data_IF_415354214987
#
_entry.id   IF_415354214987
#
_cell.length_a   1.000
_cell.length_b   1.000
_cell.length_c   1.000
_cell.angle_alpha   90.00
_cell.angle_beta   90.00
_cell.angle_gamma   90.00
#
_symmetry.space_group_name_H-M   'P 1'
#
loop_
_entity.id
_entity.type
_entity.pdbx_description
1 polymer ?
#
# COMPACT_ATOMS: atom_id res chain seq x y z
N UNK A 1 1.20 19.82 18.09
CA UNK A 1 2.20 20.29 16.94
C UNK A 1 1.89 21.14 16.72
N UNK A 2 3.20 21.63 16.13
CA UNK A 2 2.98 22.89 14.87
C UNK A 2 2.29 22.34 14.23
N UNK A 3 1.38 23.05 13.25
CA UNK A 3 0.62 22.88 12.03
C UNK A 3 1.49 23.54 11.05
N UNK A 4 1.76 22.90 10.02
CA UNK A 4 2.40 23.48 9.04
C UNK A 4 1.14 23.70 7.67
N UNK A 5 1.02 25.11 7.61
CA UNK A 5 0.21 24.95 6.27
C UNK A 5 1.17 24.74 5.26
N UNK A 6 0.52 24.33 3.73
CA UNK A 6 1.72 24.46 2.82
C UNK A 6 0.80 24.98 1.78
N UNK A 7 1.03 26.00 1.34
CA UNK A 7 0.99 26.93 0.31
C UNK A 7 1.58 26.54 -1.34
N UNK A 8 0.83 25.95 -2.12
CA UNK A 8 1.20 25.48 -3.39
C UNK A 8 0.75 26.51 -4.54
N UNK A 9 2.00 26.59 -5.56
CA UNK A 9 1.62 27.52 -6.69
C UNK A 9 0.21 27.17 -7.71
N UNK A 10 -0.37 27.62 -8.57
CA UNK A 10 -1.14 26.88 -9.28
C UNK A 10 -0.83 25.83 -10.23
N UNK A 11 1.06 26.13 -10.56
CA UNK A 11 1.67 25.18 -11.44
C UNK A 11 1.76 23.85 -10.73
N UNK A 12 2.07 23.49 -9.92
CA UNK A 12 2.18 22.11 -8.60
C UNK A 12 0.78 21.76 -8.47
N UNK A 13 0.09 22.95 -8.42
CA UNK A 13 -1.12 21.88 -8.38
C UNK A 13 -1.95 21.80 -9.77
N UNK A 14 -1.52 22.11 -11.31
CA UNK A 14 -1.69 21.69 -12.24
C UNK A 14 -1.12 20.43 -12.54
N UNK A 15 -0.10 20.09 -12.06
CA UNK A 15 0.66 18.71 -12.12
C UNK A 15 0.18 17.57 -11.82
N UNK A 16 -0.20 17.77 -10.76
CA UNK A 16 -1.00 17.12 -9.86
C UNK A 16 -2.65 16.80 -10.43
N UNK A 17 -3.04 17.85 -10.99
CA UNK A 17 -4.30 17.11 -11.78
C UNK A 17 -3.75 16.49 -13.26
N UNK A 18 -2.71 17.02 -14.02
CA UNK A 18 -2.64 16.52 -15.08
C UNK A 18 -2.06 14.89 -15.07
N UNK A 19 -1.06 14.58 -14.08
CA UNK A 19 -0.58 13.59 -14.00
C UNK A 19 -1.75 12.27 -13.74
N UNK A 20 -2.89 12.81 -12.66
CA UNK A 20 -4.34 11.82 -12.98
C UNK A 20 -5.10 11.88 -14.12
N UNK A 21 -5.36 13.54 -15.38
CA UNK A 21 -5.44 13.12 -16.33
C UNK A 21 -5.38 12.26 -17.57
N UNK A 22 -3.93 12.67 -17.02
CA UNK A 22 -3.18 11.34 -18.44
C UNK A 22 -2.98 9.87 -17.69
N UNK A 23 -3.40 9.49 -17.03
CA UNK A 23 -3.46 8.35 -16.72
C UNK A 23 -5.39 7.78 -16.43
N UNK A 24 -5.99 8.82 -16.57
CA UNK A 24 -7.51 8.34 -16.45
C UNK A 24 -7.77 6.74 -17.33
N UNK A 25 -7.34 6.71 -18.37
CA UNK A 25 -7.93 5.21 -19.20
C UNK A 25 -7.07 4.25 -18.69
N UNK A 26 -6.14 4.30 -17.74
CA UNK A 26 -5.10 3.44 -17.34
C UNK A 26 -5.99 2.53 -16.36
N UNK A 27 -5.71 0.80 -16.31
CA UNK A 27 -6.64 0.06 -16.11
C UNK A 27 -6.17 -0.05 -14.67
N UNK A 28 -5.13 0.21 -14.16
CA UNK A 28 -4.54 -0.13 -12.61
C UNK A 28 -5.12 1.60 -11.73
N UNK A 29 -5.24 2.39 -12.67
CA UNK A 29 -5.90 3.79 -11.93
C UNK A 29 -7.52 3.42 -12.09
N UNK A 30 -8.09 3.21 -13.43
CA UNK A 30 -9.74 2.63 -13.03
C UNK A 30 -9.95 1.83 -11.75
N UNK A 31 -9.16 0.62 -11.80
CA UNK A 31 -9.31 -0.73 -10.62
C UNK A 31 -8.80 0.31 -9.26
N UNK A 32 -8.42 0.97 -9.36
CA UNK A 32 -7.65 2.18 -7.81
C UNK A 32 -9.08 2.93 -7.27
N UNK A 33 -9.37 3.43 -8.51
CA UNK A 33 -11.11 4.14 -8.59
C UNK A 33 -12.40 3.43 -7.42
N UNK A 34 -12.14 2.12 -8.75
CA UNK A 34 -13.21 1.04 -7.96
C UNK A 34 -13.72 0.50 -6.90
N UNK A 35 -11.95 0.68 -6.38
CA UNK A 35 -11.69 -0.53 -4.85
C UNK A 35 -12.03 0.35 -3.85
N UNK A 36 -10.71 1.77 -4.22
CA UNK A 36 -11.14 2.50 -3.02
C UNK A 36 -11.91 3.84 -3.15
N UNK A 37 -12.12 4.49 -3.87
CA UNK A 37 -13.09 5.38 -4.00
C UNK A 37 -14.46 5.28 -3.91
N UNK A 38 -14.94 4.56 -5.11
CA UNK A 38 -16.06 4.40 -4.48
C UNK A 38 -17.03 3.60 -3.28
N UNK A 39 -17.46 4.57 -2.75
CA UNK A 39 -18.39 3.89 -1.64
C UNK A 39 -19.32 2.34 -1.70
N UNK A 40 -18.66 1.46 -0.84
CA UNK A 40 -18.72 0.39 -1.32
C UNK A 40 -18.97 -0.11 0.31
N UNK A 41 -19.92 -1.45 0.55
CA UNK A 41 -19.82 -1.89 1.55
C UNK A 41 -18.16 -3.07 1.40
N UNK A 42 -17.68 -2.73 2.17
CA UNK A 42 -16.12 -3.19 2.10
C UNK A 42 -16.31 -5.03 3.01
N UNK A 43 -16.26 -5.55 2.59
CA UNK A 43 -16.30 -7.14 3.55
C UNK A 43 -14.73 -7.28 3.11
N UNK A 44 -14.04 -8.26 4.06
CA UNK A 44 -12.94 -8.79 3.96
C UNK A 44 -12.59 -9.86 4.87
N UNK A 45 -11.79 -10.71 3.88
CA UNK A 45 -11.62 -12.12 4.83
C UNK A 45 -10.52 -12.53 4.92
N UNK A 46 -9.75 -13.32 5.99
CA UNK A 46 -8.46 -13.43 6.48
C UNK A 46 -7.89 -13.93 5.05
N UNK A 47 -8.27 -14.58 4.46
CA UNK A 47 -7.79 -14.89 3.32
C UNK A 47 -6.74 -13.64 2.07
N UNK A 48 -7.72 -12.82 1.85
CA UNK A 48 -7.64 -11.16 1.10
C UNK A 48 -6.58 -10.58 1.67
N UNK A 49 -6.55 -10.44 3.51
CA UNK A 49 -5.63 -10.30 4.46
C UNK A 49 -4.41 -10.50 3.97
N UNK A 50 -4.09 -11.83 4.34
CA UNK A 50 -3.59 -12.29 3.90
C UNK A 50 -2.45 -12.40 2.78
N UNK A 51 -2.82 -12.53 1.40
CA UNK A 51 -2.79 -11.97 0.31
C UNK A 51 -2.48 -10.71 -0.17
N UNK A 52 -3.07 -9.71 0.66
CA UNK A 52 -2.18 -8.08 0.48
C UNK A 52 -1.57 -8.12 1.58
N UNK A 53 -0.98 -8.54 2.46
CA UNK A 53 0.52 -8.77 3.48
C UNK A 53 1.58 -9.52 2.53
N UNK A 54 0.95 -10.21 1.72
CA UNK A 54 2.08 -11.20 0.56
C UNK A 54 2.39 -10.50 -0.31
N UNK A 55 1.43 -9.60 -0.98
CA UNK A 55 1.82 -8.64 -1.95
C UNK A 55 2.68 -7.54 -1.50
N UNK A 56 2.24 -6.70 -0.35
CA UNK A 56 3.29 -5.53 0.20
C UNK A 56 4.78 -6.16 0.17
N UNK A 57 4.99 -7.48 0.91
CA UNK A 57 5.86 -7.66 1.28
C UNK A 57 6.90 -8.50 0.03
N UNK A 58 5.89 -8.49 -1.04
CA UNK A 58 6.45 -9.21 -2.57
C UNK A 58 6.98 -7.92 -3.64
N UNK A 59 6.16 -6.93 -3.17
CA UNK A 59 6.38 -5.63 -3.86
C UNK A 59 7.54 -4.29 -3.28
N UNK A 60 7.95 -4.81 -2.00
CA UNK A 60 9.08 -4.10 -1.33
C UNK A 60 10.33 -4.59 -2.19
N UNK A 61 11.27 -3.21 -2.64
CA UNK A 61 12.82 -3.35 -2.54
C UNK A 61 12.96 -4.17 -4.09
N UNK A 62 11.74 -4.34 -5.11
CA UNK A 62 11.44 -5.03 -6.08
C UNK A 62 10.36 -4.15 -7.05
N UNK A 63 10.49 -4.63 -8.74
CA UNK A 63 9.60 -4.02 -9.11
C UNK A 63 8.28 -4.70 -9.39
N UNK A 64 7.01 -3.77 -9.16
CA UNK A 64 5.63 -4.78 -9.84
C UNK A 64 4.94 -4.25 -10.40
N UNK A 65 5.39 -3.78 -11.94
CA UNK A 65 5.34 -3.24 -13.03
C UNK A 65 4.58 -4.38 -13.43
N UNK A 66 3.60 -4.69 -14.50
CA UNK A 66 3.08 -5.46 -15.38
C UNK A 66 3.98 -6.49 -15.81
N UNK A 67 4.71 -6.37 -16.33
CA UNK A 67 5.85 -7.35 -16.43
C UNK A 67 6.92 -8.40 -15.98
N UNK A 68 6.67 -8.00 -14.45
CA UNK A 68 8.00 -8.17 -13.23
C UNK A 68 7.69 -9.68 -13.01
N UNK A 69 8.56 -10.17 -12.44
CA UNK A 69 8.20 -11.46 -12.08
C UNK A 69 7.52 -11.54 -10.63
N UNK A 70 7.19 -10.49 -9.81
CA UNK A 70 6.77 -10.12 -8.50
C UNK A 70 4.77 -10.21 -9.33
N UNK A 71 4.50 -9.18 -9.90
CA UNK A 71 3.39 -9.43 -10.67
C UNK A 71 2.78 -11.00 -11.37
N UNK A 72 3.62 -11.74 -11.97
CA UNK A 72 3.59 -13.01 -12.85
C UNK A 72 3.46 -14.14 -11.14
N UNK A 73 4.20 -14.28 -10.06
CA UNK A 73 3.89 -14.43 -9.17
C UNK A 73 2.51 -14.03 -8.74
N UNK A 74 1.45 -12.93 -8.42
CA UNK A 74 0.64 -12.29 -7.60
C UNK A 74 -0.35 -12.96 -8.61
N UNK A 75 0.02 -12.81 -9.71
CA UNK A 75 -1.26 -13.51 -10.83
C UNK A 75 -1.62 -15.57 -10.85
N UNK A 76 -0.76 -15.56 -10.86
CA UNK A 76 -0.52 -17.12 -11.07
C UNK A 76 -0.11 -17.95 -10.26
N UNK A 77 0.38 -17.84 -8.91
CA UNK A 77 1.16 -18.44 -7.77
C UNK A 77 0.33 -18.51 -6.64
N UNK A 78 -0.07 -17.11 -6.05
CA UNK A 78 -0.36 -16.68 -4.97
C UNK A 78 -0.99 -17.48 -4.13
N UNK A 79 -1.57 -18.20 -4.67
CA UNK A 79 -2.67 -19.58 -4.24
C UNK A 79 -2.05 -20.52 -3.91
N UNK A 80 -0.86 -20.78 -4.16
CA UNK A 80 0.18 -21.83 -3.62
C UNK A 80 0.54 -21.57 -2.39
N UNK A 81 0.55 -19.97 -2.19
CA UNK A 81 0.93 -19.62 -0.82
C UNK A 81 -0.14 -18.86 0.28
N UNK A 82 -1.44 -19.55 0.21
CA UNK A 82 -2.45 -19.20 0.62
C UNK A 82 -2.36 -19.37 2.13
N UNK A 83 -3.46 -18.86 2.86
CA UNK A 83 -3.02 -18.63 4.91
C UNK A 83 -3.91 -20.05 4.81
N UNK A 84 -4.76 -20.89 4.32
CA UNK A 84 -4.93 -22.29 4.81
C UNK A 84 -3.44 -23.28 4.06
N UNK A 85 -2.69 -22.80 2.67
CA UNK A 85 -1.55 -23.94 2.92
C UNK A 85 -0.78 -23.16 3.93
N UNK A 86 -0.34 -21.91 4.35
CA UNK A 86 0.65 -21.97 4.96
C UNK A 86 0.49 -22.20 6.44
N UNK A 87 -1.48 -23.21 6.90
CA UNK A 87 -1.28 -23.54 7.77
C UNK A 87 -1.72 -24.85 7.81
N UNK A 88 -1.60 -25.73 7.13
CA UNK A 88 -0.93 -27.04 6.42
C UNK A 88 0.27 -26.87 6.50
N UNK A 89 1.14 -26.33 6.83
CA UNK A 89 2.71 -26.35 5.98
C UNK A 89 3.29 -26.73 7.55
N UNK A 90 4.36 -27.76 7.81
CA UNK A 90 5.03 -27.62 9.17
C UNK A 90 5.70 -26.91 9.57
N UNK A 91 6.69 -26.20 8.32
CA UNK A 91 6.96 -25.10 8.65
C UNK A 91 7.16 -24.08 7.30
N UNK A 92 6.25 -23.01 7.79
CA UNK A 92 5.68 -21.78 6.50
C UNK A 92 6.82 -21.10 6.21
N UNK A 93 7.75 -20.49 6.81
CA UNK A 93 9.22 -19.90 6.49
C UNK A 93 9.65 -20.66 5.42
N UNK A 94 10.01 -22.10 5.39
CA UNK A 94 10.78 -22.84 4.74
C UNK A 94 9.92 -22.75 3.35
N UNK A 95 8.70 -23.04 3.41
CA UNK A 95 7.46 -23.57 2.45
C UNK A 95 7.58 -22.16 1.80
N UNK A 96 7.40 -21.19 1.97
CA UNK A 96 7.03 -19.80 1.20
C UNK A 96 7.74 -19.83 0.81
N UNK A 97 9.49 -19.93 1.04
CA UNK A 97 10.57 -19.91 0.78
C UNK A 97 10.97 -20.22 -0.23
N UNK A 98 10.23 -21.68 -0.64
CA UNK A 98 10.94 -22.72 -1.56
C UNK A 98 10.24 -22.33 -2.67
N UNK A 99 8.67 -22.15 -2.45
CA UNK A 99 8.18 -21.72 -3.45
C UNK A 99 8.57 -20.30 -4.40
N UNK A 100 8.73 -19.41 -3.27
CA UNK A 100 9.35 -17.86 -3.81
C UNK A 100 10.79 -18.20 -5.10
N UNK A 101 11.58 -19.08 -4.44
CA UNK A 101 12.50 -19.47 -4.87
C UNK A 101 12.61 -20.05 -6.12
N UNK A 102 11.47 -21.54 -6.20
CA UNK A 102 11.23 -21.88 -7.48
C UNK A 102 10.28 -21.54 -8.53
N UNK A 103 9.66 -20.47 -8.18
CA UNK A 103 9.15 -19.52 -9.29
C UNK A 103 10.29 -18.78 -10.17
N UNK A 104 11.27 -18.47 -9.24
CA UNK A 104 12.53 -17.57 -10.04
C UNK A 104 11.99 -16.00 -10.25
N UNK A 105 13.12 -15.18 -10.02
CA UNK A 105 13.10 -13.66 -10.29
C UNK A 105 12.61 -12.83 -8.81
N UNK A 106 11.78 -13.74 -8.22
CA UNK A 106 11.99 -13.39 -6.84
C UNK A 106 13.11 -12.89 -5.94
N UNK A 107 13.52 -11.77 -5.38
CA UNK A 107 14.29 -11.18 -4.09
C UNK A 107 14.10 -11.50 -3.07
N UNK A 108 14.84 -12.10 -2.33
CA UNK A 108 14.37 -11.55 -0.68
C UNK A 108 13.47 -12.78 -0.13
N UNK A 109 13.82 -13.67 -1.01
CA UNK A 109 12.60 -15.06 -0.78
C UNK A 109 12.46 -15.76 0.84
N UNK A 110 13.25 -15.77 1.46
CA UNK A 110 14.15 -15.74 2.67
C UNK A 110 13.63 -15.40 3.59
N UNK A 111 13.70 -13.76 3.37
CA UNK A 111 13.24 -12.95 4.32
C UNK A 111 11.76 -12.94 4.13
N UNK A 112 11.52 -13.23 3.42
CA UNK A 112 9.58 -12.69 2.85
C UNK A 112 9.02 -13.85 3.30
N UNK A 113 9.73 -15.52 3.66
CA UNK A 113 9.45 -16.67 4.22
C UNK A 113 9.34 -16.34 5.83
N UNK A 114 10.40 -16.00 5.96
CA UNK A 114 10.58 -15.53 7.46
C UNK A 114 9.69 -14.69 8.12
N UNK A 115 9.24 -13.93 7.36
CA UNK A 115 8.04 -12.59 7.80
C UNK A 115 6.49 -13.39 7.82
N UNK A 116 6.35 -14.41 6.51
CA UNK A 116 5.39 -14.91 7.11
C UNK A 116 5.07 -15.44 7.82
N UNK A 117 6.07 -16.51 8.54
CA UNK A 117 6.15 -17.78 9.38
C UNK A 117 5.50 -16.27 10.68
N UNK A 118 6.65 -15.54 11.07
CA UNK A 118 6.67 -15.10 12.31
C UNK A 118 5.17 -13.86 12.36
N UNK A 119 4.99 -13.51 11.55
CA UNK A 119 3.22 -12.94 10.94
C UNK A 119 2.39 -13.85 11.16
N UNK A 120 2.23 -15.33 10.76
CA UNK A 120 1.35 -16.52 10.98
C UNK A 120 1.41 -16.36 12.28
N UNK A 121 2.45 -16.88 13.18
CA UNK A 121 2.38 -16.96 14.59
C UNK A 121 1.54 -16.11 15.28
N UNK A 122 2.07 -14.81 15.00
CA UNK A 122 1.12 -13.71 15.54
C UNK A 122 0.06 -13.59 15.41
N UNK A 123 -1.15 -13.45 14.21
CA UNK A 123 -2.05 -14.07 13.53
C UNK A 123 -2.90 -14.95 14.44
N UNK A 124 -2.10 -16.09 14.53
CA UNK A 124 -2.98 -17.48 15.11
C UNK A 124 -2.71 -17.47 16.60
N UNK A 125 -1.96 -16.64 17.03
CA UNK A 125 -2.31 -16.85 18.66
C UNK A 125 -2.94 -15.41 19.22
N UNK A 126 -4.36 -15.24 18.52
CA UNK A 126 -5.84 -14.37 19.00
C UNK A 126 -5.19 -13.00 18.30
N UNK A 127 -4.11 -12.89 17.39
CA UNK A 127 -3.57 -11.31 16.93
C UNK A 127 -4.89 -11.34 15.25
N UNK A 128 -5.97 -12.17 15.53
CA UNK A 128 -6.99 -11.69 14.33
C UNK A 128 -8.05 -10.86 14.75
N UNK A 129 -8.35 -11.10 15.91
CA UNK A 129 -8.91 -10.10 16.99
C UNK A 129 -8.79 -8.67 17.01
N UNK A 130 -7.24 -8.86 17.07
CA UNK A 130 -6.77 -7.15 16.67
C UNK A 130 -6.63 -6.73 16.14
N UNK A 131 -6.40 -7.44 15.09
CA UNK A 131 -6.29 -6.78 13.60
C UNK A 131 -7.78 -5.95 13.31
N UNK A 132 -8.67 -7.10 13.47
CA UNK A 132 -10.43 -6.83 12.82
C UNK A 132 -10.68 -5.76 13.20
N UNK A 133 -10.69 -5.62 14.74
CA UNK A 133 -10.69 -4.62 15.62
C UNK A 133 -10.35 -2.92 15.17
N UNK A 134 -9.39 -3.45 14.86
CA UNK A 134 -8.39 -1.97 13.81
C UNK A 134 -8.99 -1.74 12.40
N UNK A 135 -9.27 -2.42 11.75
CA UNK A 135 -9.79 -2.68 10.47
C UNK A 135 -11.05 -2.48 10.71
N UNK A 136 -11.57 -2.28 11.06
CA UNK A 136 -13.23 -2.38 11.32
C UNK A 136 -13.64 -0.39 11.40
N UNK A 137 -12.75 0.24 12.02
CA UNK A 137 -12.56 1.41 11.89
C UNK A 137 -12.53 2.17 10.34
N UNK A 138 -11.66 0.97 9.85
CA UNK A 138 -11.66 1.74 7.76
C UNK A 138 -12.68 1.22 7.53
N UNK A 139 -13.37 -0.13 7.86
CA UNK A 139 -14.56 -0.44 7.27
C UNK A 139 -15.82 0.48 7.26
N UNK A 140 -15.93 1.22 8.32
CA UNK A 140 -16.97 1.70 8.76
C UNK A 140 -16.64 3.60 8.01
N UNK A 141 -15.66 3.72 7.88
CA UNK A 141 -15.52 5.02 7.13
C UNK A 141 -15.76 4.96 5.61
N UNK A 142 -15.32 3.69 5.12
CA UNK A 142 -15.16 3.59 3.74
C UNK A 142 -17.19 3.14 3.67
N UNK A 143 -18.13 3.16 4.13
CA UNK A 143 -19.38 3.39 4.28
C UNK A 143 -20.12 4.31 3.47
N UNK A 144 -19.58 5.55 3.94
CA UNK A 144 -19.74 6.81 3.64
C UNK A 144 -18.43 7.39 2.51
N UNK A 145 -18.98 8.53 1.89
CA UNK A 145 -18.48 9.76 1.13
C UNK A 145 -16.77 9.77 2.31
N UNK A 146 -15.52 9.94 1.58
CA UNK A 146 -14.56 10.52 2.38
C UNK A 146 -14.70 12.09 2.46
N UNK A 147 -14.04 12.05 3.95
CA UNK A 147 -14.22 13.36 4.70
C UNK A 147 -12.63 13.38 5.22
N UNK A 148 -12.35 15.24 4.79
CA UNK A 148 -11.08 15.02 5.36
C UNK A 148 -10.41 14.69 6.70
N UNK A 149 -10.77 14.71 7.20
CA UNK A 149 -10.89 14.15 9.11
C UNK A 149 -10.22 12.55 9.22
N UNK A 150 -10.96 11.96 7.86
CA UNK A 150 -10.72 10.01 7.82
C UNK A 150 -9.14 10.05 7.68
N UNK A 151 -8.16 11.07 7.31
CA UNK A 151 -7.24 10.54 7.26
C UNK A 151 -6.13 10.02 8.33
N UNK A 152 -6.83 10.88 9.52
CA UNK A 152 -6.52 10.34 11.26
C UNK A 152 -6.44 8.79 11.34
N UNK A 153 -7.61 8.89 10.89
CA UNK A 153 -7.87 7.27 11.28
C UNK A 153 -7.38 5.97 10.33
N UNK A 154 -7.22 6.61 9.18
CA UNK A 154 -6.34 5.73 8.50
C UNK A 154 -4.80 5.50 8.49
N UNK A 155 -4.00 6.74 8.84
CA UNK A 155 -2.70 7.27 9.80
C UNK A 155 -2.67 6.36 11.25
N UNK A 156 -3.91 6.11 11.98
CA UNK A 156 -4.06 5.40 13.36
C UNK A 156 -3.50 4.07 12.79
N UNK A 157 -4.59 3.34 12.23
CA UNK A 157 -4.53 1.50 11.66
C UNK A 157 -3.32 1.37 10.78
N UNK A 158 -2.44 2.33 9.83
CA UNK A 158 -1.57 2.18 9.44
C UNK A 158 -0.29 2.35 10.51
N UNK A 159 -0.23 3.33 10.71
CA UNK A 159 0.87 3.04 11.99
C UNK A 159 0.91 1.65 12.53
N UNK A 160 -0.37 1.12 13.25
CA UNK A 160 -0.89 -0.09 14.04
C UNK A 160 -0.29 -0.97 13.29
N UNK A 161 -0.18 -1.19 11.96
CA UNK A 161 -0.16 -2.27 11.60
C UNK A 161 1.72 -2.07 11.17
N UNK A 162 2.77 -0.84 11.51
CA UNK A 162 4.13 -0.93 11.15
C UNK A 162 4.60 -0.86 12.64
N UNK A 163 3.70 -0.53 13.64
CA UNK A 163 4.40 -0.27 15.11
C UNK A 163 3.80 -1.10 15.86
N UNK A 164 2.85 -1.05 15.95
CA UNK A 164 1.67 -1.37 17.41
C UNK A 164 1.18 -2.86 17.28
N UNK A 165 1.22 -3.62 16.18
CA UNK A 165 0.26 -5.16 16.48
C UNK A 165 1.37 -5.93 17.13
N UNK A 166 0.87 -6.29 18.14
CA UNK A 166 1.35 -6.98 19.25
C UNK A 166 2.67 -6.58 19.75
N UNK A 167 2.17 -5.03 19.88
CA UNK A 167 3.93 -4.16 20.22
C UNK A 167 4.83 -4.13 19.58
N UNK A 168 5.00 -4.97 18.48
CA UNK A 168 6.15 -4.25 17.19
C UNK A 168 5.51 -4.32 16.41
N UNK A 169 4.30 -4.40 15.63
CA UNK A 169 4.27 -4.13 14.26
C UNK A 169 4.28 -5.43 13.83
N UNK A 170 3.53 -6.02 12.44
CA UNK A 170 3.76 -6.83 11.37
C UNK A 170 5.31 -6.55 11.16
N UNK A 171 6.03 -7.82 11.40
CA UNK A 171 7.47 -8.36 11.03
C UNK A 171 7.60 -7.46 9.42
N UNK A 172 8.75 -6.79 8.96
CA UNK A 172 9.35 -6.32 8.32
C UNK A 172 7.98 -6.06 7.20
N UNK A 173 7.00 -5.43 7.41
CA UNK A 173 5.92 -4.40 7.33
C UNK A 173 6.50 -3.01 8.08
N UNK A 174 7.34 -2.09 7.23
CA UNK A 174 7.09 -1.00 7.68
C UNK A 174 6.28 -0.08 7.38
N UNK A 175 6.43 1.48 7.62
CA UNK A 175 5.20 2.20 7.04
C UNK A 175 4.52 2.48 5.46
N UNK A 176 5.82 2.07 4.62
CA UNK A 176 5.37 1.66 3.23
C UNK A 176 4.63 0.58 3.67
N UNK A 177 4.80 -1.03 3.75
CA UNK A 177 3.56 -1.99 3.59
C UNK A 177 2.84 -1.57 3.94
N UNK A 178 2.91 -1.27 5.31
CA UNK A 178 1.62 -1.41 5.96
C UNK A 178 0.18 -0.41 5.31
N UNK A 179 0.54 0.72 4.37
CA UNK A 179 -0.69 1.10 3.45
C UNK A 179 -0.17 0.62 2.74
N UNK A 180 0.79 -0.05 1.90
CA UNK A 180 0.13 -1.08 0.57
C UNK A 180 -0.88 -1.88 0.88
N UNK A 181 -0.62 -2.47 2.12
CA UNK A 181 -1.97 -3.49 2.54
C UNK A 181 -3.21 -3.29 2.45
N UNK A 182 -3.51 -1.57 3.50
CA UNK A 182 -4.30 -1.14 3.54
C UNK A 182 -4.88 -0.86 2.10
N UNK A 183 -4.08 -0.10 0.94
CA UNK A 183 -4.45 0.27 -0.22
C UNK A 183 -4.97 -1.19 -0.79
N UNK A 184 -4.32 -1.94 -0.81
CA UNK A 184 -4.74 -3.59 -2.02
C UNK A 184 -6.05 -3.95 -1.48
N UNK A 185 -6.59 -3.86 -0.01
CA UNK A 185 -7.78 -3.93 0.69
C UNK A 185 -8.95 -3.25 0.24
N UNK A 186 -8.94 -1.92 -0.42
CA UNK A 186 -9.68 -0.94 -0.51
C UNK A 186 -9.92 -0.30 0.39
N UNK A 187 -9.20 -0.10 1.85
CA UNK A 187 -9.49 0.48 2.82
C UNK A 187 -8.97 2.34 3.18
N UNK A 188 -7.83 2.12 2.65
CA UNK A 188 -7.41 3.83 2.63
C UNK A 188 -7.93 4.48 1.16
N UNK A 189 -7.94 5.87 1.19
CA UNK A 189 -8.20 6.93 0.42
C UNK A 189 -7.22 8.09 0.45
N UNK A 190 -6.75 7.98 1.63
CA UNK A 190 -6.03 9.80 2.07
C UNK A 190 -3.89 8.58 2.69
N UNK A 191 -4.26 7.87 3.39
CA UNK A 191 -2.98 7.41 2.96
C UNK A 191 -2.25 6.44 2.83
N UNK A 192 -1.27 6.76 1.76
CA UNK A 192 -0.21 6.04 0.85
C UNK A 192 0.86 5.78 0.24
N UNK A 193 1.18 4.51 0.25
CA UNK A 193 2.98 4.30 0.48
C UNK A 193 3.66 5.20 -0.43
N UNK A 194 4.39 5.58 0.30
CA UNK A 194 5.59 6.76 -0.30
C UNK A 194 6.77 5.81 -0.72
N UNK A 195 6.81 5.97 -2.13
CA UNK A 195 8.29 4.72 -2.23
C UNK A 195 9.29 6.03 -3.08
N UNK A 196 10.09 5.27 -3.97
CA UNK A 196 10.63 6.56 -4.53
C UNK A 196 10.47 6.79 -6.18
N UNK A 197 9.70 6.57 -6.70
CA UNK A 197 8.14 6.75 -7.62
C UNK A 197 7.65 8.19 -7.49
N UNK A 198 6.62 8.18 -5.65
CA UNK A 198 6.44 9.12 -5.40
C UNK A 198 7.21 10.47 -4.61
N UNK A 199 8.60 10.33 -4.27
CA UNK A 199 9.68 10.97 -3.79
C UNK A 199 10.22 11.68 -5.36
N UNK A 200 10.27 10.58 -6.38
CA UNK A 200 10.88 11.53 -7.23
C UNK A 200 9.79 12.25 -7.86
N UNK A 201 8.75 12.13 -7.80
CA UNK A 201 7.94 12.79 -8.62
C UNK A 201 7.64 14.39 -7.60
N UNK A 202 7.40 14.19 -6.45
CA UNK A 202 7.46 15.32 -5.48
C UNK A 202 8.28 16.44 -5.74
N UNK A 203 9.97 15.59 -5.75
CA UNK A 203 11.22 16.77 -5.94
C UNK A 203 10.91 17.30 -7.50
N UNK A 204 10.09 16.72 -8.35
CA UNK A 204 10.63 17.04 -9.65
C UNK A 204 9.13 18.17 -10.04
N UNK A 205 8.19 17.75 -9.59
CA UNK A 205 6.48 18.54 -9.86
C UNK A 205 5.99 19.68 -8.76
N UNK A 206 7.24 19.64 -7.18
CA UNK A 206 7.06 20.41 -6.31
C UNK A 206 8.12 21.49 -5.97
N UNK A 207 7.80 22.95 -5.67
CA UNK A 207 9.00 23.52 -5.20
C UNK A 207 8.77 23.51 -3.67
N UNK A 208 9.47 22.55 -3.35
CA UNK A 208 9.39 22.40 -1.73
C UNK A 208 10.78 22.92 -1.56
N UNK A 209 11.09 23.52 -0.39
CA UNK A 209 12.39 23.96 0.40
C UNK A 209 13.55 23.13 0.55
N UNK A 210 13.55 22.10 0.40
CA UNK A 210 14.22 20.60 0.58
C UNK A 210 13.40 19.69 -0.41
N UNK A 211 14.98 18.35 -0.76
CA UNK A 211 14.57 17.70 -1.24
C UNK A 211 14.05 16.17 -0.39
N UNK A 212 12.40 15.58 -1.26
CA UNK A 212 12.35 14.59 0.17
C UNK A 212 13.22 13.36 -0.47
N UNK A 213 14.01 12.80 0.62
CA UNK A 213 14.56 11.74 0.58
C UNK A 213 13.71 9.98 1.15
N UNK A 214 14.37 9.48 -0.04
CA UNK A 214 13.59 8.24 0.09
C UNK A 214 13.65 7.05 1.31
N UNK A 215 15.39 7.48 1.63
CA UNK A 215 16.39 7.56 2.72
C UNK A 215 15.14 7.58 4.39
N UNK A 216 14.61 8.66 4.18
CA UNK A 216 14.54 9.33 5.59
C UNK A 216 12.95 8.88 5.88
N UNK A 217 12.37 8.17 4.86
CA UNK A 217 11.04 7.40 4.89
C UNK A 217 10.94 6.20 6.21
N UNK A 218 12.45 5.67 5.97
CA UNK A 218 12.20 4.58 7.49
C UNK A 218 11.71 5.30 9.15
N UNK A 219 12.06 7.09 9.03
CA UNK A 219 11.60 7.14 9.93
C UNK A 219 9.99 7.87 9.93
N UNK A 220 9.21 7.63 11.16
CA UNK A 220 7.86 7.54 11.37
C UNK A 220 7.61 9.05 11.27
N UNK A 221 8.08 9.80 11.90
CA UNK A 221 7.74 11.75 11.86
C UNK A 221 7.81 11.97 10.29
N UNK A 222 9.24 11.82 9.75
CA UNK A 222 9.49 12.43 8.38
C UNK A 222 8.69 11.72 7.63
N UNK A 223 7.88 10.19 7.80
CA UNK A 223 7.23 9.87 6.71
C UNK A 223 5.63 10.27 6.89
N UNK A 224 5.47 10.79 8.02
CA UNK A 224 3.91 11.26 8.39
C UNK A 224 4.37 12.99 7.76
N UNK A 225 5.50 13.52 8.19
CA UNK A 225 5.57 15.27 7.29
C UNK A 225 5.50 14.99 5.91
N UNK A 226 5.98 13.87 5.06
CA UNK A 226 6.21 13.48 3.32
C UNK A 226 4.58 13.53 3.25
N UNK A 227 3.63 12.58 3.96
CA UNK A 227 2.34 12.26 3.87
C UNK A 227 1.81 13.31 4.09
N UNK A 228 1.71 14.53 4.85
CA UNK A 228 0.70 15.72 5.00
C UNK A 228 1.09 16.23 3.49
N UNK A 229 2.51 16.65 3.27
CA UNK A 229 2.57 17.26 2.16
C UNK A 229 1.61 16.82 0.47
N UNK A 230 1.75 15.81 0.73
CA UNK A 230 1.20 14.74 -0.67
C UNK A 230 -0.55 15.37 0.11
N UNK A 231 -0.74 15.15 0.88
CA UNK A 231 -2.75 15.06 1.87
C UNK A 231 -3.00 16.28 0.98
N UNK A 232 -2.01 17.44 1.47
CA UNK A 232 -2.23 18.58 1.22
C UNK A 232 -2.55 19.59 0.09
N UNK A 233 -1.40 18.97 -1.03
CA UNK A 233 -1.26 18.69 -2.37
C UNK A 233 -2.53 18.61 -3.43
N UNK A 234 -2.81 17.24 -3.21
CA UNK A 234 -3.90 16.44 -3.50
C UNK A 234 -5.45 17.47 -2.54
N UNK A 235 -5.58 17.47 -1.62
CA UNK A 235 -6.76 18.16 -1.03
C UNK A 235 -7.08 19.54 -2.19
N UNK A 236 -5.62 20.50 -2.13
CA UNK A 236 -5.90 21.88 -3.09
C UNK A 236 -6.23 21.78 -4.55
N UNK A 237 -5.44 19.93 -5.05
CA UNK A 237 -6.13 19.89 -6.50
C UNK A 237 -7.31 19.78 -6.77
N UNK A 238 -8.16 19.06 -5.28
CA UNK A 238 -9.70 18.17 -5.55
C UNK A 238 -9.58 16.71 -5.80
N UNK A 239 -8.50 16.15 -5.26
CA UNK A 239 -8.29 15.12 -6.06
C UNK A 239 -7.99 14.09 -4.21
N UNK A 240 -8.38 12.61 -4.18
CA UNK A 240 -8.07 11.67 -3.42
C UNK A 240 -6.35 11.42 -3.54
N UNK A 241 -5.89 11.06 -2.62
CA UNK A 241 -4.52 10.72 -2.41
C UNK A 241 -4.28 8.89 -2.65
N UNK A 242 -5.24 8.22 -2.84
CA UNK A 242 -4.92 6.66 -3.35
C UNK A 242 -5.47 6.85 -4.84
N UNK A 243 -5.81 7.69 -5.56
CA UNK A 243 -5.31 8.18 -7.05
C UNK A 243 -4.42 9.07 -7.67
N UNK A 244 -4.02 9.69 -7.01
CA UNK A 244 -3.04 10.63 -6.69
C UNK A 244 -1.76 9.36 -7.25
N UNK A 245 -1.55 8.65 -6.24
CA UNK A 245 -0.54 7.33 -5.89
C UNK A 245 -0.42 6.05 -6.99
N UNK A 246 -1.71 5.91 -7.55
CA UNK A 246 -1.72 5.42 -8.69
C UNK A 246 -1.65 5.51 -9.80
N UNK A 247 -1.76 6.70 -10.04
CA UNK A 247 -1.78 7.64 -11.25
C UNK A 247 0.28 8.16 -11.31
N UNK A 248 0.40 8.12 -10.24
CA UNK A 248 2.11 8.21 -10.06
C UNK A 248 2.60 6.64 -10.89
N UNK A 249 2.25 5.89 -9.74
CA UNK A 249 2.60 4.90 -9.79
C UNK A 249 2.48 3.63 -11.48
N UNK A 250 1.52 4.27 -12.33
CA UNK A 250 1.22 3.94 -13.26
C UNK A 250 2.23 4.89 -14.74
N UNK A 251 2.34 6.10 -14.01
CA UNK A 251 3.12 6.91 -15.22
C UNK A 251 4.57 6.71 -15.12
N UNK A 252 4.73 5.88 -14.32
CA UNK A 252 6.72 5.12 -14.83
C UNK A 252 6.41 3.07 -15.20
N UNK A 253 5.21 2.61 -15.55
CA UNK A 253 5.29 1.54 -15.99
C UNK A 253 4.55 1.54 -17.63
N UNK A 254 4.32 0.79 -18.42
CA UNK A 254 3.86 0.70 -19.37
C UNK A 254 3.20 -0.51 -19.81
N UNK A 255 1.82 -0.27 -20.64
CA UNK A 255 1.25 -1.69 -21.03
C UNK A 255 0.12 -2.28 -19.55
N UNK A 256 -0.40 -1.65 -18.63
CA UNK A 256 -0.99 -2.51 -17.98
C UNK A 256 -2.14 -2.45 -18.54
N UNK A 257 -2.49 -3.79 -18.37
CA UNK A 257 -4.32 -4.73 -18.57
C UNK A 257 -4.63 -4.52 -17.56
N UNK A 258 -6.12 -5.05 -17.50
CA UNK A 258 -7.43 -5.15 -16.39
C UNK A 258 -6.91 -6.17 -15.66
N UNK A 259 -6.04 -7.39 -16.43
CA UNK A 259 -5.62 -8.59 -15.63
C UNK A 259 -4.27 -8.49 -14.66
N UNK A 260 -3.32 -7.39 -15.21
CA UNK A 260 -2.90 -7.13 -14.44
C UNK A 260 -2.87 -6.44 -13.15
N UNK A 261 -3.73 -5.28 -13.53
CA UNK A 261 -4.08 -4.75 -12.31
C UNK A 261 -5.65 -5.53 -11.36
N UNK A 262 -5.97 -6.44 -11.61
CA UNK A 262 -6.99 -7.76 -10.52
C UNK A 262 -6.02 -8.70 -9.95
N UNK A 263 -4.30 -8.92 -10.74
CA UNK A 263 -4.13 -9.68 -9.92
C UNK A 263 -3.40 -9.15 -8.97
N UNK A 264 -3.51 -7.72 -8.79
CA UNK A 264 -2.72 -6.98 -7.08
C UNK A 264 -3.54 -6.52 -6.23
N UNK A 265 -4.99 -6.00 -6.42
CA UNK A 265 -6.33 -5.79 -6.26
C UNK A 265 -7.24 -7.11 -6.26
#
# INVERSE_FOLDING_TARGET
MAQVDWEFSETEISNVRRIIDEQENNPFVQKRRDQNVVEAEVSITADQFWNAHLAALLTSQQRSGPESHVSQFLKEEIQSVSLDQCRDAERIGGYVSEILEEHGGIRYYNNIGEACERNFERLDTDGWDELWGELEKLIEIRKRKPRDSDYAVEREVATYLSEGFAGEGFHRVGSKQARNILQILGLTRFEIPLDSRITKWLNTNLDLPYRVSGSGLSNREYYHFISDIVQESCSTAGVLPCIFDAAVFSSYDTNWTQSDADAIF
#
